data_IF_610703745447
#
_entry.id   IF_610703745447
#
_cell.length_a   1.000
_cell.length_b   1.000
_cell.length_c   1.000
_cell.angle_alpha   90.00
_cell.angle_beta   90.00
_cell.angle_gamma   90.00
#
_symmetry.space_group_name_H-M   'P 1'
#
loop_
_entity.id
_entity.type
_entity.pdbx_description
1 polymer ?
#
# COMPACT_ATOMS: atom_id res chain seq x y z
N UNK A 1 -5.10 -19.20 23.46
CA UNK A 1 -4.31 -19.41 22.34
C UNK A 1 -2.92 -18.79 22.53
N UNK A 2 -1.97 -19.30 22.16
CA UNK A 2 -0.69 -19.14 22.31
C UNK A 2 -0.19 -17.81 21.90
N UNK A 3 0.17 -17.29 22.78
CA UNK A 3 0.73 -15.62 22.55
C UNK A 3 1.76 -15.50 21.30
N UNK A 4 2.54 -16.41 21.34
CA UNK A 4 3.89 -16.84 20.49
C UNK A 4 3.33 -17.31 18.89
N UNK A 5 2.20 -17.76 18.74
CA UNK A 5 1.76 -18.46 17.57
C UNK A 5 1.32 -17.22 17.35
N UNK A 6 0.43 -16.58 17.63
CA UNK A 6 -0.15 -14.86 17.37
C UNK A 6 0.57 -13.72 16.67
N UNK A 7 2.11 -14.01 17.26
CA UNK A 7 3.12 -12.98 16.50
C UNK A 7 3.55 -13.61 15.60
N UNK A 8 4.19 -14.72 14.90
CA UNK A 8 4.62 -15.14 13.97
C UNK A 8 3.09 -15.01 13.01
N UNK A 9 2.00 -15.39 13.51
CA UNK A 9 0.66 -15.25 12.51
C UNK A 9 0.73 -13.74 11.69
N UNK A 10 0.73 -12.74 12.37
CA UNK A 10 1.02 -11.62 12.46
C UNK A 10 2.02 -10.80 11.50
N UNK A 11 3.09 -11.52 11.84
CA UNK A 11 4.40 -11.44 10.78
C UNK A 11 3.85 -12.06 9.36
N UNK A 12 3.39 -13.16 9.65
CA UNK A 12 3.32 -13.59 7.89
C UNK A 12 2.32 -12.58 7.27
N UNK A 13 0.70 -12.64 7.89
CA UNK A 13 0.08 -11.66 7.23
C UNK A 13 0.72 -9.93 6.58
N UNK A 14 1.61 -9.59 7.68
CA UNK A 14 2.36 -8.48 7.06
C UNK A 14 3.28 -8.62 6.23
N UNK A 15 3.79 -9.60 6.10
CA UNK A 15 4.85 -10.40 4.65
C UNK A 15 4.07 -9.86 3.33
N UNK A 16 2.89 -11.12 3.40
CA UNK A 16 1.25 -11.26 2.42
C UNK A 16 1.16 -10.29 1.58
N UNK A 17 1.09 -8.94 3.00
CA UNK A 17 0.29 -7.87 2.57
C UNK A 17 1.40 -6.53 2.04
N UNK A 18 2.34 -6.94 2.59
CA UNK A 18 3.65 -5.85 1.52
C UNK A 18 3.71 -6.74 0.16
N UNK A 19 3.94 -8.27 0.11
CA UNK A 19 3.80 -8.53 -1.44
C UNK A 19 2.67 -8.05 -2.24
N UNK A 20 1.35 -7.73 -1.52
CA UNK A 20 0.29 -7.31 -2.01
C UNK A 20 0.57 -5.70 -2.94
N UNK A 21 1.15 -5.23 -1.46
CA UNK A 21 1.46 -3.59 -1.86
C UNK A 21 2.50 -3.65 -2.63
N UNK A 22 3.59 -4.55 -2.89
CA UNK A 22 4.14 -4.09 -4.47
C UNK A 22 3.37 -4.72 -5.21
N UNK A 23 3.01 -5.62 -5.65
CA UNK A 23 1.90 -5.90 -6.54
C UNK A 23 1.14 -4.67 -7.43
N UNK A 24 0.57 -4.26 -6.27
CA UNK A 24 -0.56 -3.07 -6.14
C UNK A 24 0.74 -1.68 -6.57
N UNK A 25 1.54 -1.55 -6.47
CA UNK A 25 2.39 -0.52 -7.36
C UNK A 25 3.33 -0.57 -8.87
N UNK A 26 3.24 -2.34 -8.84
CA UNK A 26 3.61 -2.47 -10.67
C UNK A 26 1.99 -2.37 -11.25
N UNK A 27 1.21 -2.64 -10.92
CA UNK A 27 -0.59 -2.75 -11.07
C UNK A 27 -1.32 -0.81 -11.36
N UNK A 28 -0.71 -0.25 -10.54
CA UNK A 28 -0.52 1.00 -10.93
C UNK A 28 -0.02 1.76 -12.04
N UNK A 29 1.02 1.15 -12.17
CA UNK A 29 2.18 1.74 -13.27
C UNK A 29 1.49 1.45 -14.80
N UNK A 30 0.99 -0.08 -14.87
CA UNK A 30 0.12 -0.30 -15.81
C UNK A 30 -0.99 0.17 -15.77
N UNK A 31 -1.90 0.14 -14.78
CA UNK A 31 -3.47 1.03 -15.04
C UNK A 31 -2.79 3.04 -15.36
N UNK A 32 -1.88 3.23 -15.37
CA UNK A 32 -1.67 4.53 -15.36
C UNK A 32 -1.41 4.69 -16.91
N UNK A 33 -0.48 3.91 -17.64
CA UNK A 33 -0.05 3.67 -18.88
C UNK A 33 -1.57 3.42 -19.62
N UNK A 34 -2.09 2.45 -19.50
CA UNK A 34 -3.41 2.40 -19.83
C UNK A 34 -4.47 3.50 -19.73
N UNK A 35 -4.54 4.48 -19.03
CA UNK A 35 -5.23 5.93 -19.05
C UNK A 35 -5.04 6.86 -19.47
N UNK A 36 -3.93 6.67 -20.28
CA UNK A 36 -3.18 7.67 -21.42
C UNK A 36 -4.35 6.98 -22.50
N UNK A 37 -4.57 5.77 -22.82
CA UNK A 37 -5.32 5.49 -24.06
C UNK A 37 -6.65 6.38 -24.01
N UNK A 38 -7.05 5.93 -22.64
CA UNK A 38 -8.91 6.56 -22.41
C UNK A 38 -8.84 8.00 -22.38
N UNK A 39 -8.09 8.59 -22.50
CA UNK A 39 -7.98 10.07 -21.91
C UNK A 39 -9.54 10.45 -22.51
N UNK A 40 -10.24 9.82 -23.36
CA UNK A 40 -11.38 10.75 -23.94
C UNK A 40 -12.86 10.80 -22.71
N UNK A 41 -12.61 10.01 -21.81
CA UNK A 41 -13.23 9.73 -20.30
C UNK A 41 -12.63 10.11 -19.22
N UNK A 42 -13.02 11.50 -18.87
CA UNK A 42 -11.68 11.75 -17.67
C UNK A 42 -12.62 11.61 -16.30
N UNK A 43 -14.08 11.10 -16.47
CA UNK A 43 -14.35 10.52 -15.39
C UNK A 43 -13.96 9.46 -14.95
N UNK A 44 -13.74 8.31 -16.37
CA UNK A 44 -13.35 7.10 -16.01
C UNK A 44 -12.14 7.31 -15.31
N UNK A 45 -11.02 8.12 -15.79
CA UNK A 45 -10.01 8.64 -15.85
C UNK A 45 -9.65 8.80 -14.26
N UNK A 46 -10.46 9.35 -13.88
CA UNK A 46 -10.24 9.81 -12.29
C UNK A 46 -10.86 8.75 -11.35
N UNK A 47 -11.49 8.43 -11.82
CA UNK A 47 -12.41 7.17 -10.75
C UNK A 47 -11.33 5.89 -10.70
N UNK A 48 -10.45 5.32 -11.76
CA UNK A 48 -8.77 4.77 -12.08
C UNK A 48 -8.48 5.41 -10.48
N UNK A 49 -8.11 6.54 -11.08
CA UNK A 49 -7.05 7.37 -10.30
C UNK A 49 -7.05 6.57 -8.34
N UNK A 50 -8.10 7.74 -8.43
CA UNK A 50 -8.83 7.61 -6.88
C UNK A 50 -9.13 5.60 -6.55
N UNK A 51 -9.58 5.07 -7.13
CA UNK A 51 -9.46 3.49 -6.70
C UNK A 51 -8.08 3.29 -6.48
N UNK A 52 -7.22 3.20 -7.31
CA UNK A 52 -5.86 2.73 -7.28
C UNK A 52 -5.19 3.55 -6.01
N UNK A 53 -5.31 4.98 -5.33
CA UNK A 53 -5.27 5.38 -4.15
C UNK A 53 -5.63 5.03 -3.26
N UNK A 54 -6.85 4.89 -2.97
CA UNK A 54 -7.29 3.82 -2.13
C UNK A 54 -7.20 2.76 -1.68
N UNK A 55 -6.68 1.88 -3.19
CA UNK A 55 -6.61 0.35 -2.63
C UNK A 55 -4.88 0.64 -2.13
N UNK A 56 -4.03 0.91 -2.57
CA UNK A 56 -2.55 1.32 -1.81
C UNK A 56 -2.44 1.65 -0.36
N UNK A 57 -3.41 2.50 -0.09
CA UNK A 57 -3.87 3.25 1.50
C UNK A 57 -4.37 1.84 2.35
N UNK A 58 -5.16 1.70 1.49
CA UNK A 58 -6.06 -0.04 2.36
C UNK A 58 -4.90 -0.90 2.76
N UNK A 59 -4.15 -1.23 2.15
CA UNK A 59 -3.25 -3.02 1.97
C UNK A 59 -1.93 -1.98 2.82
N UNK A 60 -1.43 -0.99 2.52
CA UNK A 60 -0.10 0.03 3.70
C UNK A 60 -0.84 -0.30 5.23
N UNK A 61 -1.91 0.55 5.44
CA UNK A 61 -2.65 0.47 6.56
C UNK A 61 -2.54 -0.70 7.09
N UNK A 62 -3.36 -1.63 6.61
CA UNK A 62 -3.55 -2.74 7.28
C UNK A 62 -2.05 -3.94 7.50
N UNK A 63 -0.98 -3.83 6.73
CA UNK A 63 0.46 -4.06 6.54
C UNK A 63 0.82 -3.35 7.96
N UNK A 64 0.53 -2.32 7.84
CA UNK A 64 1.23 -1.52 9.00
C UNK A 64 0.91 -1.80 10.75
N UNK A 65 -0.83 -1.78 10.39
CA UNK A 65 -1.32 -2.93 11.17
C UNK A 65 -0.81 -3.90 12.03
N UNK A 66 -0.69 -5.01 11.18
CA UNK A 66 -0.30 -5.90 11.51
C UNK A 66 1.18 -6.52 11.94
N UNK A 67 2.22 -5.38 11.22
CA UNK A 67 3.43 -5.53 11.36
C UNK A 67 3.63 -4.86 12.68
N UNK A 68 3.21 -3.63 13.20
CA UNK A 68 2.93 -3.49 14.63
C UNK A 68 2.55 -4.37 16.14
N UNK A 69 1.36 -4.89 15.14
CA UNK A 69 0.73 -6.24 16.36
C UNK A 69 1.92 -7.24 16.51
N UNK A 70 2.58 -7.50 15.80
CA UNK A 70 3.79 -8.71 15.49
C UNK A 70 4.82 -7.58 16.80
N UNK A 71 4.65 -6.81 17.08
CA UNK A 71 6.02 -6.44 17.67
C UNK A 71 5.25 -6.16 19.69
N UNK A 72 3.84 -6.30 19.66
CA UNK A 72 3.14 -5.89 20.59
C UNK A 72 3.41 -7.60 21.65
N UNK A 73 4.01 -8.53 20.99
CA UNK A 73 4.22 -9.98 21.63
C UNK A 73 5.39 -9.94 21.82
N UNK A 74 5.96 -10.49 23.51
CA UNK A 74 7.21 -10.78 24.32
C UNK A 74 7.68 -11.75 23.02
N UNK A 75 8.81 -11.28 21.64
CA UNK A 75 9.27 -12.95 21.40
C UNK A 75 10.82 -11.44 20.99
N UNK A 76 11.83 -12.30 21.06
CA UNK A 76 12.93 -12.05 20.97
C UNK A 76 13.12 -10.86 19.22
N UNK A 77 13.98 -10.17 19.35
CA UNK A 77 13.85 -9.14 18.37
C UNK A 77 14.49 -10.19 16.50
N UNK A 78 13.43 -10.03 15.87
CA UNK A 78 14.00 -10.73 14.72
C UNK A 78 14.03 -9.41 13.88
N UNK A 79 15.40 -9.67 13.14
CA UNK A 79 15.98 -8.65 12.10
C UNK A 79 14.56 -8.19 10.59
N UNK A 80 13.86 -9.20 10.69
CA UNK A 80 13.26 -9.18 9.50
C UNK A 80 12.03 -8.45 9.91
N UNK A 81 11.29 -8.23 10.83
CA UNK A 81 9.72 -7.11 11.58
C UNK A 81 10.98 -5.77 11.33
N UNK A 82 11.99 -5.57 11.04
CA UNK A 82 12.57 -3.87 11.17
C UNK A 82 12.53 -3.91 9.70
N UNK A 83 13.12 -4.90 8.65
CA UNK A 83 12.89 -4.46 7.52
C UNK A 83 11.57 -4.67 7.41
N UNK A 84 10.48 -5.24 7.47
CA UNK A 84 8.88 -4.80 7.26
C UNK A 84 8.57 -3.66 7.39
N UNK A 85 8.77 -3.20 8.91
CA UNK A 85 8.63 -1.87 9.34
C UNK A 85 9.14 -0.89 8.76
N UNK A 86 10.35 -0.78 8.25
CA UNK A 86 11.10 0.05 6.89
C UNK A 86 9.97 0.23 5.89
N UNK A 87 10.07 -0.98 5.30
CA UNK A 87 9.52 -0.89 4.05
C UNK A 87 8.18 -0.41 4.26
N UNK A 88 6.82 -0.39 5.51
CA UNK A 88 5.81 -0.15 5.50
C UNK A 88 6.17 1.65 5.55
N UNK A 89 7.13 1.84 6.11
CA UNK A 89 7.45 3.24 6.12
C UNK A 89 7.40 3.77 4.91
N UNK A 90 8.46 3.23 3.97
CA UNK A 90 8.68 3.32 2.28
C UNK A 90 7.18 3.52 1.34
N UNK A 91 6.89 2.64 1.59
CA UNK A 91 5.23 2.37 0.99
C UNK A 91 4.42 3.60 1.33
N UNK A 92 4.73 3.80 2.93
CA UNK A 92 3.36 5.49 3.43
C UNK A 92 3.84 6.81 2.69
N UNK A 93 5.63 6.63 2.57
CA UNK A 93 5.92 7.73 1.28
C UNK A 93 5.77 8.17 0.07
N UNK A 94 5.46 6.69 -0.53
CA UNK A 94 5.24 6.48 -2.40
C UNK A 94 3.60 6.89 -2.33
N UNK A 95 3.05 6.20 -0.88
CA UNK A 95 1.49 6.19 -1.19
C UNK A 95 1.29 7.66 -1.02
N UNK A 96 1.88 8.60 -0.93
CA UNK A 96 1.88 10.07 -0.45
C UNK A 96 2.23 11.02 -1.12
N UNK A 97 3.21 10.55 -2.01
CA UNK A 97 3.88 11.12 -3.33
C UNK A 97 2.47 10.74 -4.56
N UNK A 98 2.57 9.45 -4.74
CA UNK A 98 1.12 9.40 -5.98
C UNK A 98 0.42 10.03 -5.37
N UNK A 99 -0.31 9.77 -4.38
CA UNK A 99 -1.74 10.99 -3.71
C UNK A 99 -1.39 12.06 -3.92
N UNK A 100 -0.66 13.19 -4.08
CA UNK A 100 -0.47 14.25 -4.08
C UNK A 100 -0.13 14.27 -5.70
N UNK A 101 0.79 13.80 -7.14
CA UNK A 101 0.76 13.81 -7.78
C UNK A 101 -0.53 13.61 -8.36
N UNK A 102 -1.44 12.84 -7.94
CA UNK A 102 -2.74 12.42 -8.76
C UNK A 102 -3.81 13.50 -8.28
N UNK A 103 -3.75 14.07 -7.41
CA UNK A 103 -4.47 15.00 -7.05
C UNK A 103 -4.00 16.59 -8.04
N UNK A 104 -2.82 16.57 -8.13
CA UNK A 104 -2.81 17.52 -9.29
C UNK A 104 -3.24 17.10 -10.61
N UNK A 105 -3.37 15.47 -11.55
CA UNK A 105 -3.48 15.48 -12.74
C UNK A 105 -4.89 15.15 -12.47
N UNK A 106 -5.78 15.10 -11.38
CA UNK A 106 -7.12 14.45 -11.13
C UNK A 106 -7.89 16.35 -11.24
N UNK A 107 -7.48 17.44 -10.46
CA UNK A 107 -7.82 18.87 -10.64
C UNK A 107 -7.32 19.06 -12.11
N UNK A 108 -6.23 18.84 -12.79
CA UNK A 108 -6.08 19.39 -14.39
C UNK A 108 -7.20 18.90 -15.32
N UNK A 109 -7.73 17.51 -14.83
CA UNK A 109 -8.41 16.69 -15.66
C UNK A 109 -10.13 17.14 -15.44
N UNK A 110 -10.65 17.72 -14.48
CA UNK A 110 -11.39 18.40 -13.78
C UNK A 110 -11.64 19.82 -14.27
N UNK A 111 -11.11 20.37 -13.84
CA UNK A 111 -11.02 22.54 -13.85
C UNK A 111 -10.68 22.68 -14.99
#
# INVERSE_FOLDING_TARGET
>A
MNLRTGGLANLQRAKTYFAYTIGLFVLLYFLNHLSENVADNPQLQTALIVFNIFVSVLFTILGTYHIVKSYMVKEPFHPHRLLYLGGYFLCIIIVFVLARESYYKIYYVLG
#
